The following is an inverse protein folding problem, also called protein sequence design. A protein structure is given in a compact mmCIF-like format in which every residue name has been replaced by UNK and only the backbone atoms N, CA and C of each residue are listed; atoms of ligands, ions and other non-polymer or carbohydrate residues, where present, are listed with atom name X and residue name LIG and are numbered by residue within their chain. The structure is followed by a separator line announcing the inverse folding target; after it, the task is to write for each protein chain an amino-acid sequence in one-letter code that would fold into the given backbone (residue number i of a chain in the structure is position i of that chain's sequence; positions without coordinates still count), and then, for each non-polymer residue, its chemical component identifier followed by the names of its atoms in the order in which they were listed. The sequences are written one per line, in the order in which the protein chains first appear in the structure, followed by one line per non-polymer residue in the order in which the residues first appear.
data_IF_233310023180
#
_entry.id   IF_233310023180
#
_cell.length_a   1.000
_cell.length_b   1.000
_cell.length_c   1.000
_cell.angle_alpha   90.00
_cell.angle_beta   90.00
_cell.angle_gamma   90.00
#
_symmetry.space_group_name_H-M   'P 1'
#
loop_
_entity.id
_entity.type
_entity.pdbx_description
1 polymer ?
#
# COMPACT_ATOMS: atom_id res chain seq x y z
N UNK A 1 -8.16 -29.70 -10.96
CA UNK A 1 -7.19 -29.16 -9.93
C UNK A 1 -8.08 -28.92 -8.36
N UNK A 2 -8.06 -30.07 -7.83
CA UNK A 2 -9.04 -30.66 -6.71
C UNK A 2 -9.16 -28.69 -5.42
N UNK A 3 -9.99 -28.51 -5.11
CA UNK A 3 -10.13 -27.51 -4.35
C UNK A 3 -9.83 -27.74 -2.82
N UNK A 4 -9.25 -28.67 -2.82
CA UNK A 4 -9.02 -29.34 -0.82
C UNK A 4 -7.40 -28.91 -0.36
N UNK A 5 -6.63 -28.74 -1.77
CA UNK A 5 -5.25 -27.95 -1.09
C UNK A 5 -4.78 -26.73 -0.87
N UNK A 6 -5.92 -25.28 -1.13
CA UNK A 6 -5.18 -24.34 -1.03
C UNK A 6 -5.35 -24.01 0.18
N UNK A 7 -3.45 -23.50 0.44
CA UNK A 7 -3.07 -23.05 1.39
C UNK A 7 -3.61 -21.33 1.69
N UNK A 8 -4.84 -21.47 2.53
CA UNK A 8 -5.99 -20.50 3.01
C UNK A 8 -4.91 -18.96 3.39
N UNK A 9 -4.69 -17.90 2.41
CA UNK A 9 -4.71 -16.48 2.49
C UNK A 9 -4.08 -16.41 4.35
N UNK A 10 -5.31 -16.52 5.09
CA UNK A 10 -5.29 -16.20 6.41
C UNK A 10 -4.47 -17.12 7.82
N UNK A 11 -3.86 -18.12 6.64
CA UNK A 11 -2.96 -19.14 7.15
C UNK A 11 -1.88 -18.69 7.22
N UNK A 12 -1.47 -17.90 5.95
CA UNK A 12 -0.10 -17.62 5.95
C UNK A 12 -0.25 -16.33 6.66
N UNK A 13 -1.02 -14.85 6.50
CA UNK A 13 -0.53 -14.23 7.40
C UNK A 13 -0.93 -14.25 8.69
N UNK A 14 -1.52 -15.32 9.55
CA UNK A 14 -1.92 -15.19 11.10
C UNK A 14 -0.88 -16.34 11.37
N UNK A 15 0.02 -17.13 10.57
CA UNK A 15 1.24 -18.18 11.27
C UNK A 15 2.09 -18.08 11.93
N UNK A 16 2.64 -16.38 11.36
CA UNK A 16 3.23 -16.09 12.36
C UNK A 16 2.91 -15.37 13.91
N UNK A 17 1.45 -15.17 13.61
CA UNK A 17 1.30 -14.75 15.06
C UNK A 17 0.59 -15.60 16.01
N UNK A 18 0.79 -16.91 15.33
CA UNK A 18 0.31 -17.59 16.12
C UNK A 18 1.23 -19.06 16.51
N UNK A 19 2.50 -18.55 15.96
CA UNK A 19 3.77 -19.38 16.22
C UNK A 19 4.34 -19.19 17.25
N UNK A 20 5.43 -19.81 17.41
CA UNK A 20 6.78 -19.71 18.89
C UNK A 20 6.69 -18.18 19.23
N UNK A 21 7.25 -17.24 18.41
CA UNK A 21 7.21 -15.68 18.41
C UNK A 21 5.77 -14.96 18.45
N UNK A 22 4.81 -15.43 18.92
CA UNK A 22 3.98 -15.35 19.51
C UNK A 22 3.09 -13.81 20.16
N UNK A 23 4.16 -13.95 21.27
CA UNK A 23 3.45 -12.98 22.50
C UNK A 23 4.88 -11.77 21.86
N UNK A 24 6.06 -11.69 21.35
CA UNK A 24 6.97 -10.42 21.16
C UNK A 24 6.02 -9.54 19.14
N UNK A 25 5.37 -10.75 18.85
CA UNK A 25 4.97 -9.91 17.57
C UNK A 25 3.40 -9.25 17.93
N UNK A 26 2.63 -9.88 18.71
CA UNK A 26 1.46 -8.98 19.45
C UNK A 26 2.50 -8.16 20.27
N UNK A 27 3.00 -8.03 20.99
CA UNK A 27 3.30 -6.55 22.06
C UNK A 27 4.06 -5.86 20.59
N UNK A 28 4.88 -6.24 19.83
CA UNK A 28 5.07 -4.67 18.72
C UNK A 28 3.84 -4.56 18.36
N UNK A 29 3.07 -5.74 17.40
CA UNK A 29 1.70 -4.93 17.00
C UNK A 29 1.19 -4.13 17.85
N UNK A 30 1.08 -4.35 18.93
CA UNK A 30 -0.15 -3.34 19.86
C UNK A 30 0.64 -2.30 20.07
N UNK A 31 1.97 -2.17 20.25
CA UNK A 31 3.27 -1.03 20.20
C UNK A 31 3.23 -0.25 19.27
N UNK A 32 3.14 -0.52 17.95
CA UNK A 32 2.93 0.16 16.91
C UNK A 32 1.67 0.66 16.40
N UNK A 33 0.41 0.26 16.91
CA UNK A 33 -0.45 0.68 17.25
C UNK A 33 -1.11 1.75 17.75
N UNK A 34 -0.71 1.56 18.89
CA UNK A 34 -0.33 2.58 19.79
C UNK A 34 0.16 3.68 19.42
N UNK A 35 1.81 3.57 19.14
CA UNK A 35 2.58 4.47 18.72
C UNK A 35 1.31 5.77 17.50
N UNK A 36 1.35 4.56 16.72
CA UNK A 36 0.36 5.09 15.21
C UNK A 36 -1.17 6.39 15.94
N UNK A 37 -1.50 5.37 16.77
CA UNK A 37 -2.75 6.21 17.26
C UNK A 37 -2.13 7.48 17.60
N UNK A 38 -1.03 7.25 18.62
CA UNK A 38 -0.60 8.72 19.60
C UNK A 38 0.03 9.76 18.43
N UNK A 39 0.39 9.55 17.86
CA UNK A 39 0.76 10.57 16.45
C UNK A 39 -0.78 10.82 15.94
N UNK A 40 -1.72 10.44 15.42
CA UNK A 40 -2.81 10.91 15.10
C UNK A 40 -3.49 11.68 15.86
N UNK A 41 -3.75 11.36 17.17
CA UNK A 41 -4.05 12.03 18.77
C UNK A 41 -2.53 13.31 18.51
N UNK A 42 -1.62 13.44 18.44
CA UNK A 42 -0.58 14.51 18.17
C UNK A 42 -1.05 15.56 17.35
N UNK A 43 -1.72 14.77 15.87
CA UNK A 43 -1.93 15.55 15.16
C UNK A 43 -3.43 16.62 15.41
N UNK A 44 -4.12 15.92 15.99
CA UNK A 44 -5.40 16.81 16.59
C UNK A 44 -5.11 17.39 17.54
N UNK A 45 -4.25 17.67 18.24
CA UNK A 45 -3.72 18.79 19.43
C UNK A 45 -3.13 19.96 18.42
N UNK A 46 -2.61 19.43 17.37
CA UNK A 46 -1.93 20.41 16.42
C UNK A 46 -3.08 20.83 15.68
N UNK A 47 -3.98 20.61 15.41
CA UNK A 47 -5.14 21.01 14.47
C UNK A 47 -5.94 21.88 15.90
N UNK A 48 -6.09 22.06 16.77
CA UNK A 48 -6.58 22.84 18.05
C UNK A 48 -5.58 24.15 18.50
N UNK A 49 -4.68 23.67 18.31
CA UNK A 49 -3.75 25.02 18.10
C UNK A 49 -3.26 25.82 17.27
N UNK A 50 -3.71 25.45 15.86
CA UNK A 50 -4.20 26.42 14.64
C UNK A 50 -5.30 27.18 14.97
N UNK A 51 -6.34 26.96 16.03
CA UNK A 51 -7.48 27.42 16.23
C UNK A 51 -6.58 28.46 17.12
N UNK A 52 -5.97 28.46 17.94
CA UNK A 52 -5.57 29.17 19.25
C UNK A 52 -4.31 30.03 18.54
N UNK A 53 -3.61 29.57 17.95
CA UNK A 53 -2.27 30.44 17.42
C UNK A 53 -2.84 31.20 16.19
N UNK A 54 -3.84 31.56 15.62
CA UNK A 54 -4.39 31.90 14.75
C UNK A 54 -5.01 33.07 15.28
N UNK A 55 -5.85 32.67 16.45
CA UNK A 55 -6.84 33.37 16.77
C UNK A 55 -6.20 34.73 17.30
N UNK A 56 -5.19 34.23 18.54
CA UNK A 56 -3.79 35.46 18.87
C UNK A 56 -3.31 36.05 17.89
N UNK A 57 -2.95 35.84 16.60
CA UNK A 57 -2.36 36.44 15.63
C UNK A 57 -3.28 37.66 15.43
N UNK A 58 -4.42 37.12 15.22
CA UNK A 58 -6.17 38.15 14.64
C UNK A 58 -5.97 38.95 15.84
N UNK A 59 -6.10 39.04 17.27
CA UNK A 59 -5.97 39.48 18.33
C UNK A 59 -4.55 40.51 18.65
N UNK A 60 -3.81 40.47 17.78
CA UNK A 60 -2.17 40.87 18.14
C UNK A 60 -1.78 40.66 19.57
N UNK A 61 -2.09 39.44 20.55
CA UNK A 61 -1.78 39.24 21.79
C UNK A 61 -0.65 38.42 22.04
N UNK A 62 0.84 39.25 21.55
CA UNK A 62 2.11 38.71 21.68
C UNK A 62 2.38 37.71 22.65
N UNK A 63 1.78 37.67 24.00
CA UNK A 63 1.76 36.43 25.10
C UNK A 63 1.54 35.43 24.90
N UNK A 64 0.05 35.17 24.09
CA UNK A 64 -0.86 33.95 23.73
C UNK A 64 0.31 33.36 22.40
N UNK A 65 0.57 34.70 21.84
CA UNK A 65 1.66 33.55 20.28
C UNK A 65 2.95 33.31 21.19
N UNK A 66 3.87 33.63 21.56
CA UNK A 66 4.73 33.13 22.44
C UNK A 66 4.54 31.75 22.94
N UNK A 67 3.22 31.56 23.78
CA UNK A 67 3.08 30.44 24.61
C UNK A 67 2.95 29.36 23.82
N UNK A 68 1.95 30.08 22.32
CA UNK A 68 1.64 29.14 21.45
C UNK A 68 3.11 28.48 20.51
N UNK A 69 4.11 29.35 20.14
CA UNK A 69 5.10 28.62 19.80
C UNK A 69 6.05 27.41 20.27
N UNK A 70 5.80 27.19 21.83
CA UNK A 70 6.21 26.86 22.71
C UNK A 70 5.51 24.97 22.77
N UNK A 71 4.25 25.55 23.07
CA UNK A 71 2.78 24.36 22.71
C UNK A 71 3.22 23.65 21.32
N UNK A 72 3.51 24.34 20.05
CA UNK A 72 3.84 24.20 18.66
C UNK A 72 4.94 22.81 18.96
N UNK A 73 6.27 23.50 19.47
CA UNK A 73 7.15 22.88 19.63
C UNK A 73 7.35 21.46 19.87
N UNK A 74 6.47 21.63 21.29
CA UNK A 74 6.26 20.14 22.01
C UNK A 74 5.41 19.19 21.06
N UNK A 75 4.41 19.86 20.65
CA UNK A 75 3.20 18.82 20.04
C UNK A 75 4.24 18.16 18.72
N UNK A 76 4.91 19.06 17.76
CA UNK A 76 5.45 19.05 16.51
C UNK A 76 6.66 17.45 17.07
N UNK A 77 7.55 18.24 18.18
CA UNK A 77 8.39 16.86 18.25
C UNK A 77 8.03 15.43 19.07
N UNK A 78 6.91 15.98 19.79
CA UNK A 78 6.00 14.52 20.35
C UNK A 78 5.34 13.96 18.83
N UNK A 79 4.97 14.19 18.43
CA UNK A 79 4.56 13.61 16.60
C UNK A 79 5.34 12.69 15.92
N UNK A 80 6.59 13.53 15.76
CA UNK A 80 7.90 13.59 15.30
C UNK A 80 8.01 12.10 16.15
N UNK A 81 8.67 11.98 17.04
CA UNK A 81 8.65 10.75 18.17
C UNK A 81 8.13 10.14 17.72
N UNK A 82 6.86 9.71 18.05
CA UNK A 82 5.56 8.65 17.50
C UNK A 82 5.73 7.82 16.02
N UNK A 83 5.68 9.09 15.27
CA UNK A 83 5.79 8.46 13.93
C UNK A 83 7.10 8.05 13.93
N UNK A 84 8.17 8.60 14.47
CA UNK A 84 9.30 7.34 13.69
C UNK A 84 9.34 6.24 14.50
N UNK A 85 8.84 6.11 15.72
CA UNK A 85 9.16 5.23 16.99
C UNK A 85 8.27 4.32 16.10
N UNK A 86 6.82 4.47 15.52
CA UNK A 86 6.25 3.69 15.18
C UNK A 86 6.58 3.06 13.69
N UNK A 87 7.17 3.68 12.45
CA UNK A 87 7.64 3.15 11.67
C UNK A 87 9.13 2.04 11.79
N UNK A 88 9.98 2.82 12.94
CA UNK A 88 10.93 1.92 13.24
C UNK A 88 10.49 0.52 13.49
N UNK A 89 9.49 0.30 14.73
CA UNK A 89 9.20 -0.99 14.91
C UNK A 89 8.45 -1.47 13.79
N UNK A 90 7.96 -1.13 13.25
CA UNK A 90 7.08 -1.62 11.87
C UNK A 90 8.39 -2.35 11.10
N UNK A 91 9.24 -1.36 10.98
CA UNK A 91 10.72 -2.35 10.05
C UNK A 91 11.23 -3.72 10.87
N UNK A 92 11.04 -3.42 12.33
CA UNK A 92 11.72 -3.92 12.66
C UNK A 92 10.70 -5.86 12.95
N UNK A 93 9.37 -5.68 12.92
CA UNK A 93 8.30 -6.81 13.28
C UNK A 93 8.91 -7.21 11.67
N UNK A 94 8.63 -6.01 10.28
CA UNK A 94 8.60 -6.78 9.21
C UNK A 94 10.14 -7.80 9.13
N UNK A 95 11.14 -7.38 9.37
CA UNK A 95 12.32 -8.20 9.45
C UNK A 95 12.13 -9.10 10.14
N UNK A 96 11.54 -9.51 11.15
CA UNK A 96 11.48 -10.53 12.07
C UNK A 96 10.53 -11.60 11.96
N UNK A 97 9.79 -11.06 10.87
CA UNK A 97 8.69 -11.69 10.57
C UNK A 97 9.04 -12.62 9.12
N UNK A 98 9.83 -11.94 8.26
CA UNK A 98 10.82 -12.66 7.35
C UNK A 98 11.47 -13.38 7.94
N UNK A 99 12.21 -13.24 8.64
CA UNK A 99 13.57 -14.53 9.14
C UNK A 99 12.94 -15.47 9.37
N UNK A 100 11.69 -15.47 9.89
CA UNK A 100 10.67 -16.77 11.04
C UNK A 100 10.31 -17.17 9.51
N UNK A 101 9.35 -16.51 8.40
CA UNK A 101 9.34 -17.17 7.38
C UNK A 101 10.18 -17.88 6.13
N UNK A 102 11.48 -17.32 6.47
CA UNK A 102 12.02 -17.53 5.44
C UNK A 102 12.98 -19.02 6.29
N UNK A 103 13.21 -19.05 7.16
CA UNK A 103 13.80 -20.33 7.90
C UNK A 103 12.74 -21.41 7.98
N UNK A 104 11.91 -21.06 7.81
CA UNK A 104 10.87 -22.32 7.67
C UNK A 104 10.63 -22.54 6.07
N UNK A 105 10.86 -21.80 5.29
CA UNK A 105 10.62 -22.09 3.98
C UNK A 105 12.01 -22.65 3.26
N UNK A 106 13.04 -22.57 4.25
CA UNK A 106 14.12 -23.17 3.89
C UNK A 106 13.94 -24.73 4.46
N UNK A 107 14.06 -24.86 5.54
CA UNK A 107 14.01 -25.96 6.42
C UNK A 107 12.72 -26.78 5.62
N UNK A 108 11.98 -26.60 5.09
CA UNK A 108 10.87 -27.28 4.23
C UNK A 108 11.71 -27.64 2.68
N UNK A 109 11.54 -26.57 1.86
CA UNK A 109 13.11 -26.77 0.58
C UNK A 109 14.13 -27.61 0.47
N UNK A 110 15.10 -27.78 1.73
CA UNK A 110 15.20 -28.24 1.92
C UNK A 110 15.36 -30.29 2.18
N UNK A 111 14.25 -29.90 3.06
CA UNK A 111 14.09 -31.40 3.90
C UNK A 111 13.81 -32.37 2.48
N UNK A 112 14.34 -33.65 2.40
CA UNK A 112 13.88 -34.76 1.99
C UNK A 112 13.86 -34.64 0.46
N UNK A 113 15.21 -33.50 -0.16
CA UNK A 113 15.53 -33.38 -1.17
C UNK A 113 13.96 -32.57 -2.25
N UNK A 114 13.46 -31.85 -1.44
CA UNK A 114 12.84 -31.44 -2.45
C UNK A 114 12.76 -30.35 -3.35
N UNK A 115 13.87 -29.42 -3.20
CA UNK A 115 14.33 -28.86 -4.17
C UNK A 115 14.62 -29.43 -5.47
N UNK A 116 15.31 -30.98 -5.69
CA UNK A 116 15.31 -31.27 -6.55
C UNK A 116 14.47 -31.84 -7.43
N UNK A 117 13.25 -32.39 -6.17
CA UNK A 117 11.87 -33.54 -6.59
C UNK A 117 11.04 -32.16 -7.49
N UNK A 118 10.84 -30.61 -6.86
CA UNK A 118 10.31 -29.65 -7.55
C UNK A 118 10.59 -29.28 -8.93
N UNK A 119 12.29 -29.47 -8.99
CA UNK A 119 12.59 -29.52 -10.37
C UNK A 119 12.31 -30.24 -11.46
N UNK A 120 12.29 -31.38 -11.04
CA UNK A 120 12.11 -32.77 -11.60
C UNK A 120 10.66 -32.71 -12.19
N UNK A 121 10.17 -33.03 -11.20
CA UNK A 121 8.63 -33.26 -11.80
C UNK A 121 7.90 -32.12 -12.13
N UNK A 122 8.18 -30.97 -12.07
CA UNK A 122 7.51 -29.61 -12.25
C UNK A 122 7.37 -29.46 -13.91
N UNK A 123 8.23 -30.34 -14.57
CA UNK A 123 8.29 -30.46 -16.09
C UNK A 123 8.54 -29.23 -16.72
N UNK A 124 9.65 -28.40 -16.18
CA UNK A 124 9.95 -27.20 -16.54
C UNK A 124 9.37 -25.95 -16.49
N UNK A 125 7.89 -26.12 -16.05
CA UNK A 125 6.93 -25.06 -15.69
C UNK A 125 7.86 -24.69 -13.91
N UNK A 126 9.00 -24.06 -14.14
CA UNK A 126 9.79 -23.74 -12.64
C UNK A 126 8.85 -22.83 -11.72
N UNK A 127 8.34 -22.56 -10.91
CA UNK A 127 8.46 -21.79 -9.92
C UNK A 127 9.85 -21.53 -9.54
N UNK A 128 10.25 -20.39 -9.58
CA UNK A 128 11.67 -19.82 -8.91
C UNK A 128 11.44 -19.80 -7.69
N UNK A 129 12.10 -20.82 -6.88
CA UNK A 129 12.16 -21.04 -5.08
C UNK A 129 13.11 -19.88 -4.55
N UNK A 130 13.92 -19.69 -5.29
CA UNK A 130 15.13 -18.39 -5.08
C UNK A 130 14.54 -17.35 -4.97
N UNK A 131 13.44 -16.59 -5.90
CA UNK A 131 12.87 -15.30 -6.10
C UNK A 131 11.79 -15.42 -4.94
N UNK A 132 10.60 -16.59 -4.66
CA UNK A 132 9.65 -16.81 -3.35
C UNK A 132 10.68 -16.73 -2.57
N UNK A 133 11.68 -17.28 -2.02
CA UNK A 133 12.52 -17.20 -0.47
C UNK A 133 12.83 -15.87 -0.60
N UNK A 134 13.89 -15.50 -1.62
CA UNK A 134 14.42 -14.26 -1.25
C UNK A 134 13.58 -12.58 -1.35
N UNK A 135 12.74 -13.10 -2.30
CA UNK A 135 12.02 -11.60 -2.90
C UNK A 135 10.73 -11.24 -2.35
N UNK A 136 9.68 -12.13 -2.39
CA UNK A 136 8.31 -12.54 -2.41
C UNK A 136 8.31 -12.71 -0.56
N UNK A 137 9.12 -13.50 0.27
CA UNK A 137 8.76 -13.17 1.55
C UNK A 137 8.70 -11.65 1.84
N UNK A 138 9.54 -11.12 1.57
CA UNK A 138 10.03 -9.62 2.12
C UNK A 138 9.11 -8.57 1.49
N UNK A 139 8.86 -8.90 0.24
CA UNK A 139 7.57 -8.02 -0.30
C UNK A 139 6.24 -8.63 0.45
N UNK A 140 5.70 -10.00 0.83
CA UNK A 140 5.02 -9.80 1.77
C UNK A 140 4.58 -9.18 3.14
N UNK A 141 5.87 -9.51 3.72
CA UNK A 141 5.87 -9.24 5.31
C UNK A 141 6.13 -7.65 5.56
N UNK A 142 6.65 -6.89 4.58
CA UNK A 142 7.24 -5.81 4.73
C UNK A 142 5.88 -5.14 4.33
N UNK A 143 5.18 -5.30 3.18
CA UNK A 143 3.49 -4.81 2.78
C UNK A 143 2.81 -5.26 3.51
N UNK A 144 2.50 -6.58 4.32
CA UNK A 144 1.29 -6.51 5.11
C UNK A 144 1.26 -5.45 6.18
N UNK A 145 2.02 -5.76 6.97
CA UNK A 145 2.82 -4.65 7.83
C UNK A 145 2.42 -3.15 7.64
N UNK A 146 3.39 -3.00 6.35
CA UNK A 146 2.94 -0.93 5.66
C UNK A 146 1.28 -1.06 5.38
N UNK A 147 0.46 -1.94 4.79
CA UNK A 147 -0.59 -1.90 4.53
C UNK A 147 -1.72 -1.73 6.05
N UNK A 148 -1.15 -3.12 6.83
CA UNK A 148 -2.08 -2.62 8.11
C UNK A 148 -2.14 -1.10 8.84
N UNK A 149 -0.70 -0.85 8.95
CA UNK A 149 -0.15 0.42 9.28
C UNK A 149 -0.86 1.43 8.81
N UNK A 150 -0.90 1.50 7.54
CA UNK A 150 -1.25 2.93 6.95
C UNK A 150 -2.95 2.93 6.96
N UNK A 151 -3.14 1.94 6.80
CA UNK A 151 -4.94 2.12 7.23
C UNK A 151 -5.00 1.79 8.19
N UNK A 152 -5.06 1.61 9.65
CA UNK A 152 -5.12 1.88 10.83
C UNK A 152 -4.89 3.63 10.70
N UNK A 153 -3.73 3.84 10.44
CA UNK A 153 -3.81 5.43 10.51
C UNK A 153 -4.87 6.16 9.88
N UNK A 154 -5.06 5.75 8.62
CA UNK A 154 -6.25 6.13 7.73
C UNK A 154 -7.42 6.14 8.90
N UNK A 155 -8.06 5.20 9.37
CA UNK A 155 -9.14 5.11 9.71
C UNK A 155 -9.45 5.85 11.01
N UNK A 156 -8.52 5.84 11.79
CA UNK A 156 -8.45 6.82 12.92
C UNK A 156 -8.09 8.11 12.77
N UNK A 157 -7.18 8.58 11.86
CA UNK A 157 -8.00 10.00 10.98
C UNK A 157 -9.07 10.45 10.94
N UNK A 158 -9.77 9.33 10.01
CA UNK A 158 -10.82 9.45 9.69
C UNK A 158 -11.86 9.86 10.79
N UNK A 159 -12.07 9.10 11.44
CA UNK A 159 -12.89 9.24 12.68
C UNK A 159 -12.42 10.76 13.38
N UNK A 160 -11.49 10.79 13.75
CA UNK A 160 -11.21 11.93 14.67
C UNK A 160 -11.48 12.93 13.86
N UNK A 161 -11.21 13.12 12.93
CA UNK A 161 -11.33 14.50 12.26
C UNK A 161 -12.60 14.79 11.85
N UNK A 162 -13.42 13.62 11.58
CA UNK A 162 -14.73 13.86 10.89
C UNK A 162 -15.78 14.08 12.41
N UNK A 163 -15.18 13.56 13.53
CA UNK A 163 -15.67 14.36 15.11
C UNK A 163 -15.25 15.92 15.08
N UNK A 164 -14.14 16.21 14.58
CA UNK A 164 -13.95 17.47 14.78
C UNK A 164 -14.69 18.50 13.92
N UNK A 165 -14.62 17.68 12.50
CA UNK A 165 -15.36 18.89 11.35
C UNK A 165 -16.61 19.18 11.42
N UNK A 166 -17.44 18.04 12.43
CA UNK A 166 -18.52 17.60 12.41
C UNK A 166 -19.00 18.94 13.42
N UNK A 167 -18.44 19.15 14.47
CA UNK A 167 -18.82 19.83 16.07
C UNK A 167 -18.71 21.51 15.13
N UNK A 168 -17.07 21.47 14.48
CA UNK A 168 -16.79 23.01 13.49
C UNK A 168 -18.12 22.96 12.67
N UNK A 169 -19.25 22.16 12.23
CA UNK A 169 -20.33 23.03 11.16
C UNK A 169 -21.35 23.18 12.12
N UNK A 170 -21.71 24.05 12.24
CA UNK A 170 -22.52 24.41 11.93
C UNK A 170 -24.04 24.17 11.04
N UNK A 171 -25.61 24.34 11.60
CA UNK A 171 -26.43 23.82 10.88
C UNK A 171 -26.52 24.81 9.38
N UNK A 172 -26.06 24.52 8.65
CA UNK A 172 -26.47 25.44 6.97
C UNK A 172 -27.96 25.35 6.79
N UNK A 173 -28.11 27.15 6.96
CA UNK A 173 -30.21 26.62 6.68
C UNK A 173 -29.61 27.83 5.43
N UNK A 174 -30.71 26.58 3.99
CA UNK A 174 -30.78 27.21 2.57
C UNK A 174 -32.26 27.33 2.31
N UNK A 175 -32.89 28.28 1.67
CA UNK A 175 -34.08 27.91 1.14
C UNK A 175 -34.11 27.85 -0.43
N UNK A 176 -34.55 26.72 -0.74
CA UNK A 176 -34.33 26.03 -1.91
C UNK A 176 -35.96 25.85 -2.41
N UNK A 177 -36.48 26.22 -3.78
CA UNK A 177 -37.64 26.63 -4.08
C UNK A 177 -39.34 26.93 -3.17
N UNK A 178 -38.38 27.81 -1.76
CA UNK A 178 -39.51 28.07 -0.49
C UNK A 178 -39.73 27.02 0.49
N UNK A 179 -38.84 26.19 0.38
CA UNK A 179 -38.53 25.19 1.55
C UNK A 179 -36.97 25.36 1.92
N UNK A 180 -36.93 25.57 3.48
CA UNK A 180 -35.80 25.56 4.04
C UNK A 180 -35.69 24.59 4.98
N UNK A 181 -34.41 23.95 4.06
CA UNK A 181 -33.35 22.58 4.13
C UNK A 181 -32.27 23.18 5.14
N UNK A 182 -32.20 22.36 6.33
CA UNK A 182 -31.15 22.46 7.56
C UNK A 182 -30.30 21.46 7.73
N UNK A 183 -29.00 21.23 7.22
CA UNK A 183 -28.12 20.77 7.01
C UNK A 183 -26.97 21.06 7.94
N UNK A 184 -27.20 19.85 8.80
CA UNK A 184 -26.41 19.61 9.83
C UNK A 184 -25.06 18.78 9.25
N UNK A 185 -23.82 19.47 9.94
CA UNK A 185 -22.42 18.69 9.51
C UNK A 185 -21.70 18.81 7.90
N UNK A 186 -22.40 20.11 7.60
CA UNK A 186 -22.84 20.30 6.23
C UNK A 186 -20.75 20.29 5.57
N UNK A 187 -19.98 20.88 6.62
CA UNK A 187 -18.45 20.89 5.93
C UNK A 187 -17.96 19.24 5.99
N UNK A 188 -18.20 17.92 6.93
CA UNK A 188 -18.46 16.85 6.38
C UNK A 188 -18.73 16.29 5.88
N UNK A 189 -20.16 16.43 4.77
CA UNK A 189 -20.72 16.19 3.70
C UNK A 189 -20.25 16.45 2.32
N UNK A 190 -19.63 17.92 2.51
CA UNK A 190 -18.74 18.58 1.54
C UNK A 190 -17.51 18.23 1.25
N UNK A 191 -16.72 17.88 2.38
CA UNK A 191 -15.18 16.47 2.50
C UNK A 191 -15.69 15.55 2.30
N UNK A 192 -16.68 14.76 2.32
CA UNK A 192 -16.85 13.72 1.33
C UNK A 192 -16.75 13.89 -0.08
N UNK A 193 -17.80 14.42 -0.25
CA UNK A 193 -18.44 14.71 -1.84
C UNK A 193 -17.17 15.13 -2.71
N UNK A 194 -16.43 15.54 -2.56
CA UNK A 194 -15.34 16.66 -2.70
C UNK A 194 -14.26 15.31 -3.00
N UNK A 195 -14.07 14.71 -1.69
CA UNK A 195 -12.86 13.24 -1.92
C UNK A 195 -13.25 12.27 -2.88
N UNK A 196 -14.86 11.81 -2.53
CA UNK A 196 -15.12 10.60 -3.86
C UNK A 196 -15.15 11.34 -4.98
N UNK A 197 -15.59 12.23 -5.16
CA UNK A 197 -15.86 12.85 -6.49
C UNK A 197 -14.46 13.15 -7.40
N UNK A 198 -13.20 13.65 -6.75
CA UNK A 198 -11.69 13.44 -6.69
C UNK A 198 -11.18 12.12 -7.02
N UNK A 199 -11.67 11.46 -6.43
CA UNK A 199 -10.90 9.73 -6.11
C UNK A 199 -11.45 9.46 -7.80
N UNK A 200 -12.97 9.67 -8.16
CA UNK A 200 -13.92 8.73 -9.16
C UNK A 200 -13.04 9.12 -10.16
N UNK A 201 -12.93 10.54 -10.80
CA UNK A 201 -12.18 11.12 -11.61
C UNK A 201 -11.35 10.76 -11.81
N UNK A 202 -10.21 10.62 -10.60
CA UNK A 202 -8.61 10.08 -10.39
C UNK A 202 -8.81 8.71 -11.25
N UNK A 203 -9.94 7.84 -10.59
CA UNK A 203 -9.70 6.52 -11.05
C UNK A 203 -10.24 6.30 -12.57
N UNK A 204 -10.85 7.19 -13.00
CA UNK A 204 -11.19 6.70 -14.69
C UNK A 204 -10.10 7.35 -15.54
N UNK A 205 -9.44 8.07 -15.12
CA UNK A 205 -8.39 8.38 -15.97
C UNK A 205 -7.26 7.37 -15.78
N UNK A 206 -7.04 7.20 -14.34
CA UNK A 206 -5.96 6.18 -13.70
C UNK A 206 -5.65 4.58 -14.46
N UNK A 207 -7.42 4.34 -14.94
CA UNK A 207 -7.72 3.03 -15.18
C UNK A 207 -6.66 2.50 -16.68
N UNK A 208 -6.48 3.29 -17.43
CA UNK A 208 -5.72 3.44 -19.17
C UNK A 208 -4.16 3.17 -18.62
N UNK A 209 -3.86 4.02 -17.45
CA UNK A 209 -2.93 3.38 -17.05
C UNK A 209 -1.48 2.27 -16.99
N UNK A 210 -2.93 1.60 -15.93
CA UNK A 210 -2.77 -0.02 -15.69
C UNK A 210 -2.13 -0.85 -17.10
N UNK A 211 -3.41 -0.66 -17.72
CA UNK A 211 -3.13 -1.63 -19.41
C UNK A 211 -2.17 -0.89 -20.16
N UNK A 212 -1.32 -0.04 -19.96
CA UNK A 212 -0.25 0.63 -20.40
C UNK A 212 1.21 0.10 -19.66
N UNK A 213 1.05 -0.23 -18.59
CA UNK A 213 2.37 -0.16 -17.73
C UNK A 213 2.10 -1.94 -17.84
N UNK A 214 0.99 -2.56 -18.02
CA UNK A 214 1.60 -3.76 -18.37
C UNK A 214 1.78 -4.24 -19.98
N UNK A 215 1.34 -3.69 -20.72
CA UNK A 215 2.35 -3.77 -21.74
C UNK A 215 3.24 -3.25 -21.69
N UNK A 216 4.23 -2.52 -20.96
CA UNK A 216 5.12 -1.93 -21.14
C UNK A 216 6.13 -3.14 -20.79
N UNK A 217 5.92 -3.80 -19.45
CA UNK A 217 6.57 -4.69 -18.67
C UNK A 217 6.42 -5.64 -19.94
N UNK A 218 5.93 -6.10 -20.46
CA UNK A 218 5.62 -7.02 -21.14
C UNK A 218 6.62 -7.08 -22.87
N UNK A 219 6.66 -5.80 -22.79
CA UNK A 219 7.64 -5.36 -24.15
C UNK A 219 9.44 -5.18 -23.81
N UNK A 220 9.08 -4.47 -22.71
CA UNK A 220 10.48 -4.96 -21.73
C UNK A 220 10.91 -6.32 -21.39
N UNK A 221 10.45 -7.30 -21.24
CA UNK A 221 10.65 -8.95 -21.12
C UNK A 221 10.62 -9.30 -22.51
N UNK A 222 9.95 -9.00 -23.00
CA UNK A 222 10.88 -9.57 -24.71
C UNK A 222 12.05 -9.15 -25.18
N UNK A 223 12.04 -7.90 -25.11
CA UNK A 223 13.26 -7.07 -25.18
C UNK A 223 14.52 -7.67 -24.65
N UNK A 224 14.22 -8.09 -23.08
CA UNK A 224 15.21 -8.45 -22.25
C UNK A 224 15.47 -10.22 -22.69
N UNK A 225 14.33 -10.95 -23.13
CA UNK A 225 14.27 -12.45 -23.63
C UNK A 225 15.27 -12.13 -24.57
N UNK A 226 15.23 -11.29 -25.32
CA UNK A 226 16.02 -10.87 -27.07
C UNK A 226 17.48 -11.05 -26.92
N UNK A 227 17.82 -10.44 -25.95
CA UNK A 227 19.36 -10.28 -25.65
C UNK A 227 19.83 -11.70 -24.68
N UNK A 228 18.57 -11.87 -23.45
CA UNK A 228 19.60 -13.17 -23.40
C UNK A 228 19.52 -14.28 -24.53
N UNK A 229 18.84 -14.23 -25.31
CA UNK A 229 18.90 -15.29 -26.30
C UNK A 229 19.88 -15.34 -27.24
N UNK A 230 20.44 -14.11 -27.40
CA UNK A 230 21.62 -13.61 -27.60
C UNK A 230 22.62 -13.71 -27.39
N UNK A 231 22.85 -13.82 -25.83
CA UNK A 231 23.98 -14.20 -25.48
C UNK A 231 24.06 -15.75 -25.24
N UNK A 232 23.18 -16.34 -25.06
CA UNK A 232 22.70 -18.08 -24.81
C UNK A 232 23.60 -18.62 -26.53
N UNK A 233 23.18 -17.86 -27.47
CA UNK A 233 23.96 -18.19 -28.66
C UNK A 233 24.88 -17.52 -29.20
N UNK A 234 25.76 -16.86 -28.55
CA UNK A 234 26.53 -16.25 -29.14
C UNK A 234 27.56 -16.74 -30.03
N UNK A 235 27.86 -17.78 -29.87
CA UNK A 235 29.08 -18.96 -30.43
C UNK A 235 28.58 -18.83 -32.10
N UNK A 236 27.47 -19.05 -32.04
CA UNK A 236 26.99 -19.34 -33.47
C UNK A 236 26.82 -18.39 -34.27
N UNK A 237 26.03 -17.26 -33.20
CA UNK A 237 25.95 -15.49 -34.08
C UNK A 237 26.95 -15.16 -34.35
N UNK A 238 28.38 -15.20 -33.98
CA UNK A 238 29.98 -14.74 -34.27
C UNK A 238 30.32 -15.41 -35.15
N UNK A 239 30.17 -17.19 -35.71
CA UNK A 239 30.28 -17.80 -36.64
C UNK A 239 30.13 -17.28 -37.64
N UNK A 240 28.60 -16.74 -37.47
CA UNK A 240 27.72 -16.49 -38.98
C UNK A 240 27.53 -15.39 -39.27
N UNK A 241 28.72 -14.66 -38.17
CA UNK A 241 28.83 -12.88 -38.61
C UNK A 241 27.18 -12.18 -38.99
N UNK A 242 26.31 -13.06 -37.73
CA UNK A 242 25.22 -12.34 -37.49
C UNK A 242 24.63 -11.20 -36.77
N UNK A 243 25.60 -10.76 -36.10
CA UNK A 243 25.49 -9.23 -35.19
C UNK A 243 24.67 -8.14 -35.85
N UNK A 244 24.73 -8.29 -37.34
CA UNK A 244 24.20 -6.87 -37.63
C UNK A 244 22.27 -6.94 -37.55
N UNK A 245 22.01 -8.25 -37.94
CA UNK A 245 20.73 -8.65 -37.97
C UNK A 245 20.07 -8.86 -37.02
N UNK A 246 20.33 -9.61 -35.57
CA UNK A 246 20.31 -9.41 -34.92
C UNK A 246 20.43 -7.90 -33.96
N UNK A 247 21.26 -7.05 -33.99
CA UNK A 247 21.08 -5.76 -33.26
C UNK A 247 19.77 -5.34 -34.03
N UNK A 248 19.48 -5.46 -35.22
CA UNK A 248 17.91 -4.52 -35.68
C UNK A 248 17.05 -5.01 -34.98
N UNK A 249 17.04 -6.58 -35.25
CA UNK A 249 15.82 -7.10 -34.12
C UNK A 249 15.73 -6.96 -32.91
N UNK A 250 16.84 -6.54 -32.33
CA UNK A 250 16.46 -6.12 -31.06
C UNK A 250 16.59 -5.11 -30.88
N UNK A 251 16.84 -3.89 -31.78
CA UNK A 251 16.56 -2.41 -31.84
C UNK A 251 15.22 -2.70 -32.07
N UNK A 252 14.75 -3.05 -32.78
CA UNK A 252 13.21 -2.76 -33.43
C UNK A 252 11.97 -3.57 -31.71
N UNK A 253 12.84 -4.29 -31.20
CA UNK A 253 12.26 -4.61 -30.07
C UNK A 253 11.76 -3.63 -29.06
N UNK A 254 13.20 -3.17 -28.65
CA UNK A 254 13.38 -1.64 -28.04
C UNK A 254 12.58 -0.81 -28.66
N UNK A 255 12.52 -0.12 -29.73
CA UNK A 255 11.49 0.77 -30.50
C UNK A 255 9.64 0.53 -30.05
N UNK A 256 9.49 -0.86 -30.00
CA UNK A 256 8.34 -1.00 -29.62
C UNK A 256 8.08 -0.86 -27.93
N UNK A 257 9.16 -1.00 -27.24
CA UNK A 257 8.66 -0.53 -25.93
C UNK A 257 9.16 1.04 -25.65
N UNK A 258 10.10 1.96 -26.12
CA UNK A 258 10.13 3.18 -26.47
C UNK A 258 8.64 3.86 -27.10
N UNK A 259 7.71 3.24 -28.07
CA UNK A 259 6.89 3.73 -28.67
C UNK A 259 5.35 3.79 -27.75
N UNK A 260 5.21 2.50 -26.56
CA UNK A 260 4.38 2.33 -25.77
C UNK A 260 4.76 3.32 -24.17
N UNK A 261 5.50 3.33 -23.95
CA UNK A 261 6.75 4.21 -22.84
C UNK A 261 5.98 5.63 -23.39
N UNK A 262 5.79 6.23 -24.35
CA UNK A 262 6.11 7.40 -25.06
C UNK A 262 3.87 7.89 -24.20
N UNK A 263 3.23 6.51 -24.71
CA UNK A 263 1.77 6.54 -24.16
C UNK A 263 1.71 6.66 -22.78
N UNK A 264 2.52 5.67 -22.02
CA UNK A 264 2.82 5.84 -20.52
C UNK A 264 3.02 7.49 -20.04
N UNK A 265 3.65 7.62 -21.10
CA UNK A 265 4.45 9.33 -20.24
C UNK A 265 3.34 10.08 -20.49
N UNK A 266 2.37 10.32 -22.03
CA UNK A 266 1.45 11.13 -21.86
C UNK A 266 -0.11 10.83 -21.20
N UNK A 267 -0.36 9.64 -20.75
CA UNK A 267 -1.64 9.29 -20.10
C UNK A 267 -0.84 9.71 -18.37
N UNK A 268 0.33 9.56 -17.70
CA UNK A 268 1.19 10.07 -16.87
C UNK A 268 0.57 11.87 -16.85
N UNK A 269 1.10 12.77 -17.71
CA UNK A 269 0.91 13.83 -17.75
C UNK A 269 -0.51 14.13 -17.46
N UNK A 270 -1.51 13.27 -18.16
CA UNK A 270 -2.86 13.97 -17.73
C UNK A 270 -3.00 13.48 -16.78
N UNK A 271 -2.53 12.20 -15.85
CA UNK A 271 -3.15 11.97 -14.64
C UNK A 271 -2.60 12.77 -13.63
N UNK A 272 -1.37 13.55 -13.93
CA UNK A 272 -0.83 14.77 -13.16
C UNK A 272 -1.40 15.71 -12.76
N UNK A 273 -1.75 16.32 -14.30
CA UNK A 273 -2.88 17.90 -14.54
C UNK A 273 -3.87 17.41 -13.25
N UNK A 274 -4.96 16.47 -13.42
CA UNK A 274 -5.33 16.11 -13.25
C UNK A 274 -5.70 16.22 -11.52
N UNK A 275 -4.68 15.31 -10.96
CA UNK A 275 -4.05 15.23 -9.60
C UNK A 275 -4.00 16.28 -8.77
N UNK A 276 -2.60 17.36 -9.96
CA UNK A 276 -2.59 18.75 -8.93
C UNK A 276 -3.27 19.69 -9.14
N UNK A 277 -4.81 19.73 -9.98
CA UNK A 277 -5.39 20.75 -10.06
C UNK A 277 -6.47 20.33 -9.26
N UNK A 278 -6.53 19.22 -9.01
CA UNK A 278 -7.09 19.00 -7.38
C UNK A 278 -7.16 18.83 -6.40
N UNK A 279 -5.72 18.47 -6.16
CA UNK A 279 -4.97 19.36 -5.15
C UNK A 279 -4.92 20.66 -4.85
N UNK A 280 -5.16 21.79 -5.75
CA UNK A 280 -4.92 23.14 -6.00
C UNK A 280 -6.61 23.43 -5.13
N UNK A 281 -7.34 23.17 -5.83
CA UNK A 281 -8.53 23.23 -5.30
C UNK A 281 -8.61 23.06 -4.34
N UNK A 282 -8.62 21.57 -3.66
CA UNK A 282 -8.81 21.28 -1.84
C UNK A 282 -7.81 21.97 -1.17
N UNK A 283 -6.97 23.13 -1.70
CA UNK A 283 -6.66 23.93 -0.49
C UNK A 283 -7.36 25.08 -0.66
N UNK A 284 -8.37 25.72 -1.58
CA UNK A 284 -9.05 26.90 -1.39
C UNK A 284 -10.32 26.48 -1.27
N UNK A 285 -10.49 25.35 -1.44
CA UNK A 285 -12.08 24.59 -1.27
C UNK A 285 -13.10 24.96 -0.07
N UNK A 286 -12.19 24.25 1.24
CA UNK A 286 -13.01 24.29 2.53
C UNK A 286 -12.82 25.96 3.07
N UNK A 287 -11.59 27.15 2.44
CA UNK A 287 -11.81 28.39 2.68
C UNK A 287 -13.55 28.69 1.84
N UNK A 288 -13.46 28.70 1.04
CA UNK A 288 -14.85 28.86 0.14
C UNK A 288 -15.81 28.76 0.97
N UNK A 289 -15.87 27.50 0.99
CA UNK A 289 -16.98 26.73 2.11
C UNK A 289 -17.36 27.53 3.16
N UNK A 290 -16.55 27.62 3.99
CA UNK A 290 -16.30 28.41 4.95
C UNK A 290 -16.53 30.06 5.17
N UNK A 291 -15.89 30.58 4.48
CA UNK A 291 -15.81 32.00 4.18
C UNK A 291 -16.93 32.89 4.58
N UNK A 292 -18.16 32.62 4.33
CA UNK A 292 -19.39 33.18 4.64
C UNK A 292 -19.57 33.61 6.27
N UNK A 293 -19.12 32.27 7.00
CA UNK A 293 -18.86 32.53 8.90
C UNK A 293 -18.12 33.29 8.84
N UNK A 294 -16.87 33.02 8.13
CA UNK A 294 -15.82 34.17 8.82
C UNK A 294 -16.41 35.60 8.38
N UNK A 295 -16.79 35.70 7.15
CA UNK A 295 -17.25 37.84 7.16
C UNK A 295 -18.43 37.77 7.96
N UNK A 296 -19.31 36.88 8.41
CA UNK A 296 -20.47 36.98 9.61
C UNK A 296 -19.67 36.65 10.97
N UNK A 297 -18.23 36.82 10.98
CA UNK A 297 -17.55 36.81 12.41
C UNK A 297 -18.45 35.93 13.14
N UNK A 298 -19.27 35.27 12.91
CA UNK A 298 -19.63 33.80 13.51
C UNK A 298 -18.26 32.64 14.01
N UNK A 299 -16.76 32.65 13.25
CA UNK A 299 -15.75 32.02 13.51
C UNK A 299 -14.41 32.53 13.51
N UNK A 300 -13.79 33.30 14.12
CA UNK A 300 -12.34 33.84 13.83
C UNK A 300 -11.49 32.86 12.68
N UNK A 301 -10.41 33.55 12.82
CA UNK A 301 -8.99 33.34 11.76
C UNK A 301 -8.75 31.83 11.96
N UNK A 302 -8.63 31.22 13.49
CA UNK A 302 -8.09 30.53 13.79
C UNK A 302 -8.89 29.32 13.38
N UNK A 303 -10.70 29.46 13.73
CA UNK A 303 -11.22 28.47 13.24
C UNK A 303 -11.44 28.10 11.81
N UNK A 304 -11.06 29.46 11.21
CA UNK A 304 -11.30 29.01 9.44
C UNK A 304 -9.91 28.24 9.34
N UNK A 305 -8.73 28.03 10.12
CA UNK A 305 -7.34 27.51 9.38
C UNK A 305 -7.92 26.22 10.00
N UNK A 306 -8.57 26.46 11.41
CA UNK A 306 -8.93 24.70 11.77
C UNK A 306 -9.66 23.99 10.87
N UNK A 307 -10.92 24.62 10.24
CA UNK A 307 -11.51 23.93 9.02
C UNK A 307 -10.69 23.68 7.92
N UNK A 308 -9.84 24.41 7.60
CA UNK A 308 -9.09 23.86 6.68
C UNK A 308 -8.42 22.63 6.63
N UNK A 309 -7.66 22.57 7.59
CA UNK A 309 -6.50 21.71 8.46
C UNK A 309 -7.48 20.13 7.80
N UNK A 310 -8.66 20.62 9.09
CA UNK A 310 -9.19 19.27 9.12
C UNK A 310 -9.65 18.68 7.89
N UNK A 311 -10.31 19.23 6.94
CA UNK A 311 -10.78 18.96 5.49
C UNK A 311 -9.35 18.61 4.94
N UNK A 312 -8.15 18.73 5.06
CA UNK A 312 -7.14 18.69 4.45
C UNK A 312 -6.64 17.45 4.64
N UNK A 313 -6.97 16.98 5.98
CA UNK A 313 -6.61 15.52 6.70
C UNK A 313 -7.83 14.49 6.42
N UNK A 314 -8.84 14.55 6.45
CA UNK A 314 -9.82 13.66 5.84
C UNK A 314 -10.05 13.69 4.29
N UNK A 315 -9.82 14.53 3.52
CA UNK A 315 -9.42 14.38 2.49
C UNK A 315 -7.77 13.22 1.91
N UNK A 316 -7.02 13.66 2.66
CA UNK A 316 -5.61 12.35 2.41
C UNK A 316 -5.87 11.53 2.84
N UNK A 317 -6.54 11.35 4.14
CA UNK A 317 -7.14 9.84 4.65
C UNK A 317 -8.23 8.81 3.63
N UNK A 318 -8.84 10.08 3.24
CA UNK A 318 -9.66 9.05 2.12
C UNK A 318 -9.21 8.54 0.52
N UNK A 319 -8.21 9.53 0.25
CA UNK A 319 -7.34 9.53 -1.04
C UNK A 319 -6.27 8.27 -0.57
N UNK A 320 -5.87 8.19 0.53
CA UNK A 320 -5.22 7.07 0.89
C UNK A 320 -5.57 5.55 0.82
N UNK A 321 -6.88 5.34 0.81
CA UNK A 321 -7.87 4.33 0.72
C UNK A 321 -7.85 3.86 -0.43
N UNK A 322 -7.89 4.94 -1.44
CA UNK A 322 -7.74 4.69 -3.12
C UNK A 322 -6.64 4.00 -3.26
N UNK A 323 -5.53 5.19 -3.41
CA UNK A 323 -4.27 4.71 -3.43
C UNK A 323 -3.78 3.14 -3.04
N UNK A 324 -3.81 2.96 -1.98
CA UNK A 324 -3.71 1.63 -1.44
C UNK A 324 -4.10 0.63 -2.20
N UNK A 325 -4.66 0.26 -3.02
CA UNK A 325 -5.51 -0.32 -4.25
C UNK A 325 -4.92 -1.23 -4.95
N UNK A 326 -3.71 -0.02 -5.47
CA UNK A 326 -2.56 -0.33 -6.44
C UNK A 326 -1.34 -1.45 -5.40
N UNK A 327 -0.99 -0.91 -3.97
CA UNK A 327 -0.21 -1.70 -3.24
C UNK A 327 -1.03 -3.01 -2.62
N UNK A 328 -2.41 -2.64 -2.52
CA UNK A 328 -2.89 -4.18 -2.37
C UNK A 328 -3.17 -5.42 -3.20
N UNK A 329 -3.14 -4.89 -4.75
CA UNK A 329 -3.36 -5.44 -5.64
C UNK A 329 -1.93 -6.39 -5.75
N UNK A 330 -0.78 -5.79 -6.12
CA UNK A 330 0.29 -6.44 -5.91
C UNK A 330 0.90 -7.13 -4.60
N UNK A 331 0.44 -6.64 -3.34
CA UNK A 331 0.86 -7.64 -1.96
C UNK A 331 0.09 -8.98 -2.43
N UNK A 332 -1.48 -8.68 -2.53
CA UNK A 332 -2.52 -10.06 -3.50
C UNK A 332 -1.46 -11.06 -4.58
N UNK A 333 -1.04 -10.02 -5.09
CA UNK A 333 -0.27 -11.11 -6.34
C UNK A 333 0.95 -11.85 -5.62
N UNK A 334 1.82 -11.36 -4.66
CA UNK A 334 2.93 -11.57 -3.71
C UNK A 334 2.28 -12.93 -3.12
N UNK A 335 1.50 -12.78 -2.65
CA UNK A 335 0.91 -13.80 -1.62
C UNK A 335 0.16 -14.47 -2.42
N UNK A 336 0.06 -14.47 -3.42
CA UNK A 336 -0.79 -16.11 -3.85
C UNK A 336 0.55 -16.63 -5.11
N UNK A 337 1.33 -16.07 -4.93
CA UNK A 337 2.68 -17.01 -5.60
C UNK A 337 3.02 -17.50 -4.28
N UNK A 338 3.29 -16.97 -3.15
CA UNK A 338 3.90 -17.75 -1.95
C UNK A 338 3.15 -19.22 -1.43
N UNK A 339 1.32 -19.00 -2.02
CA UNK A 339 0.70 -19.37 -1.60
C UNK A 339 0.79 -21.10 -2.75
N UNK A 340 0.99 -20.58 -3.76
CA UNK A 340 1.20 -21.54 -4.89
C UNK A 340 2.65 -22.01 -4.80
N UNK A 341 3.23 -21.39 -4.02
CA UNK A 341 4.89 -22.54 -4.11
C UNK A 341 5.01 -23.02 -2.59
N UNK A 342 3.79 -22.77 -1.66
CA UNK A 342 3.01 -23.27 -0.63
C UNK A 342 2.40 -25.00 -0.68
N UNK A 343 1.76 -24.55 -1.63
CA UNK A 343 0.76 -25.85 -2.07
C UNK A 343 1.57 -27.04 -2.92
N UNK A 344 2.36 -26.15 -3.81
CA UNK A 344 3.31 -27.17 -4.16
C UNK A 344 4.34 -27.99 -3.79
N UNK A 345 4.97 -27.51 -2.48
CA UNK A 345 5.74 -28.56 -2.00
C UNK A 345 4.90 -29.21 -0.81
N UNK A 346 3.55 -29.15 -0.49
CA UNK A 346 2.81 -30.20 0.43
C UNK A 346 2.42 -30.66 -0.78
N UNK A 347 2.22 -30.88 -2.30
CA UNK A 347 2.12 -31.31 -2.50
C UNK A 347 2.61 -32.82 -3.39
N UNK A 348 3.98 -32.37 -3.01
CA UNK A 348 5.53 -33.23 -3.80
C UNK A 348 5.61 -34.25 -2.52
N UNK A 349 5.00 -32.97 -1.16
CA UNK A 349 5.44 -34.09 0.21
C UNK A 349 4.58 -34.82 0.40
N UNK A 350 3.44 -34.90 -0.15
CA UNK A 350 2.26 -36.01 0.05
C UNK A 350 2.77 -37.20 -0.86
N UNK A 351 3.08 -37.03 -2.11
CA UNK A 351 3.09 -37.79 -3.09
C UNK A 351 4.77 -38.90 -3.07
N UNK A 352 5.91 -38.33 -1.79
CA UNK A 352 6.35 -39.33 -1.53
C UNK A 352 6.07 -40.00 -0.62
N UNK A 353 5.34 -39.55 0.48
CA UNK A 353 4.71 -40.47 1.26
C UNK A 353 3.36 -41.23 0.82
N UNK A 354 2.85 -41.11 -0.17
CA UNK A 354 2.31 -42.00 -0.31
C UNK A 354 3.08 -42.87 -1.24
N UNK A 355 4.29 -43.07 -1.85
CA UNK A 355 5.60 -43.83 -2.71
C UNK A 355 6.13 -44.66 -1.92
N UNK A 356 6.02 -43.67 -0.64
CA UNK A 356 7.17 -44.32 0.82
C UNK A 356 6.14 -45.73 1.32
N UNK A 357 5.05 -45.65 1.43
CA UNK A 357 3.52 -46.21 1.87
C UNK A 357 3.29 -47.19 0.87
N UNK A 358 3.59 -47.25 -0.75
CA UNK A 358 3.98 -48.53 -0.96
C UNK A 358 4.28 -49.25 -1.80
N UNK A 359 5.76 -48.79 -1.74
CA UNK A 359 6.80 -49.36 -1.53
C UNK A 359 7.01 -50.46 0.01
N UNK A 360 6.89 -50.14 1.34
CA UNK A 360 7.06 -50.67 2.31
C UNK A 360 5.42 -51.78 2.44
N UNK A 361 4.78 -51.68 1.64
CA UNK A 361 3.27 -52.87 1.68
C UNK A 361 3.47 -54.05 0.39
N UNK A 362 4.65 -53.66 -0.78
CA UNK A 362 5.38 -54.20 -1.37
C UNK A 362 6.66 -54.87 -0.87
N UNK A 363 7.24 -54.58 0.12
CA UNK A 363 8.30 -55.18 0.81
C UNK A 363 7.60 -56.04 1.75
N UNK A 364 6.48 -55.78 2.59
CA UNK A 364 5.75 -56.62 3.40
C UNK A 364 5.02 -58.19 2.67
N UNK A 365 4.39 -58.06 1.36
CA UNK A 365 3.97 -58.79 0.87
C UNK A 365 5.36 -59.87 -0.28
N UNK A 366 6.08 -59.10 -0.27
CA UNK A 366 7.48 -60.07 -0.91
C UNK A 366 8.23 -61.13 0.34
N UNK A 367 7.68 -60.65 1.54
CA UNK A 367 8.75 -61.12 2.53
C UNK A 367 7.60 -62.25 2.82
N UNK A 368 6.26 -62.54 2.83
CA UNK A 368 5.33 -63.91 2.93
C UNK A 368 5.85 -64.45 1.77
#
# INVERSE_FOLDING_TARGET
MDKQYRCSLSRLLFSYWKGEERKKAWIMGLLIAALTIAAVYMTLLLNDWFNSFYSALQNYDCQAIYHGLIQFTGYAFAYIAFSVYADYFQQKLALRWRRWMTEKYLARWTAGDMYYRMEVFSGGRGDNPDQRISEDIDSFTSQSLSLMQGLLQAVTTIVCFIVVLWNLSETLTFTLWGHTFHLEGYLVWTALLYSVAGTWVTHQVGKKLIALNYEQQKREANFRFGMMRLRDTAESVAFYHGGGRENQALFFRFLLAVANQYLVIKKNKQLSWLTSGYGQIAIIFPFVVAAPRYLTKKISLGGLMQIANCFGKVQDSLSYLVNVYTGIASWQACANRLRAFTDHMEAQTKAAQQAEKKLRRKTLLLSQ
#
